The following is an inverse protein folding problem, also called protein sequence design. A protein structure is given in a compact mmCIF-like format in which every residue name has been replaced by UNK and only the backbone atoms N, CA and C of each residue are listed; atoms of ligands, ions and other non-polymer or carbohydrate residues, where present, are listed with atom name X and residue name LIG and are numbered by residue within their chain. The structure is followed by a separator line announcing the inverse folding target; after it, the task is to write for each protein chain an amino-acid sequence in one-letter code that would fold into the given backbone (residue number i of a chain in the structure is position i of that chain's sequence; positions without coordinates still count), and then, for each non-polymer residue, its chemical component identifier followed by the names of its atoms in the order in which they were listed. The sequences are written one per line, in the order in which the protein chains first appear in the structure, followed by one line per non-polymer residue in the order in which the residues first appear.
data_IF_093214678696
#
_entry.id   IF_093214678696
#
_cell.length_a   1.000
_cell.length_b   1.000
_cell.length_c   1.000
_cell.angle_alpha   90.00
_cell.angle_beta   90.00
_cell.angle_gamma   90.00
#
_symmetry.space_group_name_H-M   'P 1'
#
loop_
_entity.id
_entity.type
_entity.pdbx_description
1 polymer ?
#
# COMPACT_ATOMS: atom_id res chain seq x y z
N UNK A 1 34.90 6.54 -2.58
CA UNK A 1 35.18 6.60 -1.14
C UNK A 1 33.96 5.93 -0.59
N UNK A 2 33.81 5.06 0.42
CA UNK A 2 32.82 4.20 0.60
C UNK A 2 31.62 5.57 1.04
N UNK A 3 31.94 7.10 1.27
CA UNK A 3 31.03 7.27 2.10
C UNK A 3 30.39 8.03 0.92
N UNK A 4 30.49 7.07 -0.59
CA UNK A 4 30.06 8.26 -1.75
C UNK A 4 28.61 6.84 -1.93
N UNK A 5 29.07 5.51 -1.92
CA UNK A 5 28.10 4.33 -2.13
C UNK A 5 27.33 4.76 -0.65
N UNK A 6 27.01 5.15 0.20
CA UNK A 6 25.99 5.39 1.20
C UNK A 6 25.17 7.01 0.88
N UNK A 7 26.06 7.31 -0.02
CA UNK A 7 24.73 9.02 0.03
C UNK A 7 23.81 8.94 -1.48
N UNK A 8 24.06 7.37 -2.00
CA UNK A 8 23.47 6.91 -3.08
C UNK A 8 23.06 5.63 -2.71
N UNK A 9 21.69 5.82 -2.67
CA UNK A 9 20.74 4.04 -2.27
C UNK A 9 21.04 3.53 -3.90
N UNK A 10 21.18 2.48 -3.65
CA UNK A 10 21.27 1.55 -4.83
C UNK A 10 19.39 1.62 -5.61
N UNK A 11 18.65 1.96 -5.19
CA UNK A 11 16.94 2.31 -5.20
C UNK A 11 16.48 3.84 -4.87
N UNK A 12 15.32 4.10 -6.15
CA UNK A 12 15.11 5.58 -6.22
C UNK A 12 13.57 5.49 -5.66
N UNK A 13 12.90 4.43 -5.60
CA UNK A 13 12.08 4.45 -4.89
C UNK A 13 11.92 3.09 -3.70
N UNK A 14 11.21 2.75 -2.88
CA UNK A 14 10.65 1.54 -2.56
C UNK A 14 8.55 1.66 -2.28
N UNK A 15 8.26 1.30 -2.33
CA UNK A 15 6.58 1.46 -2.13
C UNK A 15 5.97 -0.24 -2.18
N UNK A 16 4.91 0.22 -0.45
CA UNK A 16 5.13 -0.90 -0.37
C UNK A 16 2.80 -1.09 -0.47
N UNK A 17 2.17 -1.93 -1.35
CA UNK A 17 0.99 -1.82 -1.31
C UNK A 17 0.47 -2.73 -0.55
N UNK A 18 -0.71 -2.65 0.11
CA UNK A 18 -1.26 -3.71 0.50
C UNK A 18 -2.95 -3.51 0.01
N UNK A 19 -3.23 -4.75 -1.00
CA UNK A 19 -4.90 -4.54 -1.59
C UNK A 19 -5.56 -5.71 -1.29
N UNK A 20 -6.86 -5.83 -0.84
CA UNK A 20 -7.60 -6.99 -0.62
C UNK A 20 -8.00 -7.43 -2.51
N UNK A 21 -7.53 -8.27 -3.02
CA UNK A 21 -7.97 -8.43 -4.24
C UNK A 21 -8.96 -9.60 -4.61
N UNK A 22 -9.21 -8.97 -4.85
CA UNK A 22 -10.72 -9.80 -5.94
C UNK A 22 -10.41 -10.95 -7.10
N UNK A 23 -9.08 -10.46 -7.77
CA UNK A 23 -8.92 -11.39 -8.85
C UNK A 23 -7.86 -12.13 -7.99
N UNK A 24 -6.87 -12.31 -7.02
CA UNK A 24 -6.79 -13.27 -6.40
C UNK A 24 -7.13 -13.80 -5.13
N UNK A 25 -8.62 -13.43 -4.87
CA UNK A 25 -8.81 -13.48 -3.90
C UNK A 25 -8.49 -14.15 -2.50
N UNK A 26 -7.67 -12.86 -2.12
CA UNK A 26 -7.33 -13.11 -0.73
C UNK A 26 -6.11 -11.51 -0.93
N UNK A 27 -6.24 -11.11 0.37
CA UNK A 27 -5.18 -9.90 0.67
C UNK A 27 -3.70 -10.27 -0.09
N UNK A 28 -3.48 -9.20 -0.72
CA UNK A 28 -2.27 -9.03 -1.22
C UNK A 28 -1.18 -7.92 -1.03
N UNK A 29 0.06 -8.39 -0.71
CA UNK A 29 1.05 -7.08 -0.11
C UNK A 29 2.35 -7.29 -1.59
N UNK A 30 2.58 -5.99 -2.00
CA UNK A 30 3.45 -5.95 -3.02
C UNK A 30 4.65 -4.92 -2.55
N UNK A 31 5.79 -5.25 -2.50
CA UNK A 31 7.08 -4.84 -2.11
C UNK A 31 7.31 -4.13 -3.63
N UNK A 32 7.39 -2.85 -3.85
CA UNK A 32 8.07 -2.30 -5.68
C UNK A 32 9.60 -1.28 -4.80
N UNK A 33 10.30 -2.46 -5.42
CA UNK A 33 12.09 -1.54 -5.14
C UNK A 33 12.51 -0.82 -6.92
N UNK A 34 12.48 0.27 -6.80
CA UNK A 34 12.78 1.24 -8.12
C UNK A 34 14.31 1.28 -7.92
N UNK A 35 15.07 0.88 -9.03
CA UNK A 35 16.60 1.24 -9.37
C UNK A 35 17.06 1.29 -10.40
N UNK A 36 18.01 2.00 -10.44
CA UNK A 36 18.45 1.99 -12.13
C UNK A 36 19.10 0.63 -12.51
N UNK A 37 18.99 0.00 -13.60
CA UNK A 37 19.53 -0.73 -14.07
C UNK A 37 20.50 -1.77 -14.03
N UNK A 38 21.49 -0.74 -13.59
CA UNK A 38 22.65 -1.44 -13.09
C UNK A 38 23.10 -1.97 -11.54
N UNK A 39 22.34 -1.82 -10.86
CA UNK A 39 22.13 -1.65 -9.50
C UNK A 39 21.01 -3.05 -8.62
N UNK A 40 19.89 -2.95 -9.83
CA UNK A 40 18.96 -4.17 -9.49
C UNK A 40 19.25 -5.55 -8.65
N UNK A 41 20.28 -6.07 -9.26
CA UNK A 41 20.92 -6.68 -8.14
C UNK A 41 21.24 -6.62 -6.34
N UNK A 42 21.85 -5.20 -6.01
CA UNK A 42 22.08 -4.61 -4.82
C UNK A 42 20.61 -4.35 -4.27
N UNK A 43 19.81 -3.65 -5.15
CA UNK A 43 18.52 -3.14 -5.07
C UNK A 43 17.36 -4.60 -4.44
N UNK A 44 17.65 -5.37 -5.16
CA UNK A 44 17.13 -6.94 -4.72
C UNK A 44 17.74 -7.24 -3.59
N UNK A 45 18.61 -7.45 -3.09
CA UNK A 45 19.38 -7.91 -1.88
C UNK A 45 18.69 -7.25 -0.61
N UNK A 46 18.60 -5.71 -0.95
CA UNK A 46 18.60 -4.97 0.19
C UNK A 46 16.64 -5.19 0.38
N UNK A 47 16.27 -5.38 -0.69
CA UNK A 47 14.59 -5.34 -0.26
C UNK A 47 14.27 -6.82 0.50
N UNK A 48 15.09 -7.69 0.05
CA UNK A 48 14.81 -9.27 1.19
C UNK A 48 15.39 -9.45 2.28
N UNK A 49 16.52 -8.27 2.27
CA UNK A 49 16.96 -7.86 3.58
C UNK A 49 16.21 -7.30 4.54
N UNK A 50 15.25 -6.32 4.24
CA UNK A 50 14.34 -5.55 4.68
C UNK A 50 13.55 -5.92 5.10
N UNK A 51 13.09 -7.02 4.08
CA UNK A 51 11.77 -7.93 4.68
C UNK A 51 11.77 -9.11 5.65
N UNK A 52 13.09 -9.43 5.50
CA UNK A 52 13.59 -10.64 6.93
C UNK A 52 13.91 -9.80 7.83
N UNK A 53 14.09 -8.44 7.82
CA UNK A 53 13.95 -7.84 9.13
C UNK A 53 13.05 -7.50 9.77
N UNK A 54 11.76 -7.12 8.59
CA UNK A 54 10.40 -6.82 9.44
C UNK A 54 9.85 -7.80 9.65
N UNK A 55 9.71 -9.20 9.23
CA UNK A 55 9.25 -10.00 9.87
C UNK A 55 10.15 -10.32 11.03
N UNK A 56 10.67 -10.18 11.14
CA UNK A 56 11.73 -10.79 12.46
C UNK A 56 12.06 -9.59 13.36
N UNK A 57 11.31 -8.62 13.63
CA UNK A 57 11.36 -7.60 14.34
C UNK A 57 10.11 -6.59 14.32
N UNK A 58 9.23 -6.55 13.64
CA UNK A 58 7.88 -6.11 12.99
C UNK A 58 8.15 -4.54 13.40
N UNK A 59 7.24 -3.75 13.14
CA UNK A 59 7.18 -1.94 13.08
C UNK A 59 7.29 -1.74 13.95
N UNK A 60 8.00 -0.79 14.63
CA UNK A 60 8.14 0.09 15.67
C UNK A 60 5.87 1.06 15.56
N UNK A 61 6.25 0.84 17.15
CA UNK A 61 5.04 1.74 17.19
C UNK A 61 4.82 3.10 16.62
N UNK A 62 5.56 4.21 16.37
CA UNK A 62 6.23 4.90 16.07
C UNK A 62 5.66 5.19 14.18
N UNK A 63 6.27 4.11 13.62
CA UNK A 63 5.99 3.80 12.26
C UNK A 63 4.95 2.95 12.00
N UNK A 64 4.07 2.46 12.94
CA UNK A 64 2.69 2.01 12.67
C UNK A 64 1.22 3.49 12.67
N UNK A 65 1.79 4.49 13.64
CA UNK A 65 1.59 5.25 13.83
C UNK A 65 1.18 5.97 12.45
N UNK A 66 2.54 6.42 12.05
CA UNK A 66 2.47 7.26 10.64
C UNK A 66 1.97 6.44 9.25
N UNK A 67 2.02 5.30 9.37
CA UNK A 67 1.28 4.50 8.29
C UNK A 67 -0.51 4.59 8.77
N UNK A 68 -0.73 4.91 9.83
CA UNK A 68 -2.50 4.57 9.97
C UNK A 68 -2.90 6.05 10.10
N UNK A 69 -1.54 7.50 9.97
CA UNK A 69 -2.12 8.63 9.91
C UNK A 69 -2.00 8.59 8.30
N UNK A 70 -1.37 7.95 7.39
CA UNK A 70 -1.72 8.46 6.33
C UNK A 70 -2.93 7.77 5.70
N UNK A 71 -2.85 6.36 6.11
CA UNK A 71 -4.19 5.67 5.69
C UNK A 71 -5.45 6.35 5.76
N UNK A 72 -5.49 7.02 7.01
CA UNK A 72 -6.66 8.00 7.45
C UNK A 72 -6.92 9.55 6.65
N UNK A 73 -5.81 10.03 6.87
CA UNK A 73 -5.77 11.07 5.62
C UNK A 73 -5.92 10.91 4.30
N UNK A 74 -5.99 9.67 3.53
CA UNK A 74 -6.28 9.07 2.64
C UNK A 74 -7.56 8.73 2.10
N UNK A 75 -8.56 7.74 3.36
CA UNK A 75 -9.28 7.76 3.51
C UNK A 75 -10.29 9.05 3.12
N UNK A 76 -10.10 10.25 4.70
CA UNK A 76 -10.61 11.44 4.31
C UNK A 76 -10.51 12.19 2.99
N UNK A 77 -9.51 12.05 2.55
CA UNK A 77 -9.89 12.64 1.10
C UNK A 77 -10.89 11.92 0.24
N UNK A 78 -10.44 10.51 0.19
CA UNK A 78 -11.64 9.86 -0.90
C UNK A 78 -13.02 9.57 -0.53
N UNK A 79 -13.26 10.30 0.50
CA UNK A 79 -14.75 10.52 1.51
C UNK A 79 -15.19 11.91 0.75
N UNK A 80 -14.04 12.96 1.05
CA UNK A 80 -14.63 14.36 0.11
C UNK A 80 -15.11 13.89 -1.71
N UNK A 81 -14.46 13.62 -1.78
CA UNK A 81 -14.51 13.10 -3.33
C UNK A 81 -15.99 12.32 -3.43
N UNK A 82 -17.00 11.81 -2.18
CA UNK A 82 -18.01 11.64 -2.57
C UNK A 82 -18.81 11.29 -3.62
N UNK A 83 -20.03 10.94 -4.78
CA UNK A 83 -20.14 10.98 -5.78
C UNK A 83 -19.81 12.17 -6.99
N UNK A 84 -18.18 11.95 -7.08
CA UNK A 84 -17.29 12.27 -8.32
C UNK A 84 -17.12 11.32 -9.10
N UNK A 85 -16.75 10.45 -8.27
CA UNK A 85 -16.76 8.72 -9.00
C UNK A 85 -17.36 8.42 -9.96
N UNK A 86 -16.90 8.28 -11.35
CA UNK A 86 -17.42 7.42 -12.68
C UNK A 86 -18.70 6.55 -11.72
N UNK A 87 -19.76 6.40 -12.92
CA UNK A 87 -20.79 5.37 -12.73
C UNK A 87 -20.73 4.01 -12.92
N UNK A 88 -19.19 4.20 -14.05
CA UNK A 88 -18.79 2.89 -14.80
C UNK A 88 -17.62 2.08 -13.72
N UNK A 89 -17.05 3.28 -13.02
CA UNK A 89 -15.98 2.30 -12.18
C UNK A 89 -16.92 2.01 -10.08
N UNK A 90 -18.02 2.72 -9.90
CA UNK A 90 -19.03 2.57 -8.87
C UNK A 90 -19.68 1.07 -9.27
N UNK A 91 -20.37 1.03 -10.73
CA UNK A 91 -20.89 -0.50 -10.72
C UNK A 91 -19.27 -1.75 -11.09
N UNK A 92 -18.57 -1.38 -11.69
CA UNK A 92 -17.11 -2.44 -11.51
C UNK A 92 -17.27 -2.61 -10.28
N UNK A 93 -17.18 -2.03 -9.25
CA UNK A 93 -16.59 -2.22 -7.98
C UNK A 93 -17.84 -2.98 -7.03
N UNK A 94 -19.19 -2.37 -7.13
CA UNK A 94 -19.92 -3.13 -6.65
C UNK A 94 -20.42 -5.01 -7.44
N UNK A 95 -20.45 -4.98 -8.55
CA UNK A 95 -19.68 -6.22 -9.36
C UNK A 95 -18.99 -6.86 -9.13
N UNK A 96 -17.67 -6.59 -8.21
CA UNK A 96 -16.93 -7.10 -7.89
C UNK A 96 -16.76 -7.37 -6.24
N UNK A 97 -17.78 -6.57 -5.49
CA UNK A 97 -18.03 -6.73 -4.10
C UNK A 97 -19.12 -7.93 -3.72
N UNK A 98 -20.00 -7.90 -4.88
CA UNK A 98 -21.31 -9.01 -4.73
C UNK A 98 -21.07 -10.36 -5.25
N UNK A 99 -19.17 -10.43 -6.54
CA UNK A 99 -19.03 -11.81 -6.43
C UNK A 99 -18.49 -12.30 -5.45
N UNK A 100 -17.60 -11.39 -4.40
CA UNK A 100 -16.69 -12.24 -3.63
C UNK A 100 -17.61 -12.34 -2.23
N UNK A 101 -19.11 -11.66 -2.55
CA UNK A 101 -19.86 -11.81 -0.66
C UNK A 101 -19.51 -10.68 -0.23
N UNK A 102 -18.94 -9.36 -0.41
CA UNK A 102 -18.33 -8.94 0.54
C UNK A 102 -19.84 -7.58 0.61
N UNK A 103 -19.62 -6.91 2.00
CA UNK A 103 -20.55 -5.78 2.07
C UNK A 103 -20.33 -4.31 1.62
N UNK A 104 -20.41 -3.93 0.76
CA UNK A 104 -20.12 -2.88 -0.73
C UNK A 104 -20.87 -1.81 0.45
N UNK A 105 -19.73 -1.04 0.78
CA UNK A 105 -19.79 0.67 1.55
C UNK A 105 -19.03 2.00 0.36
N UNK A 106 -19.99 2.58 0.47
CA UNK A 106 -19.52 4.00 0.02
C UNK A 106 -18.24 4.88 0.59
N UNK A 107 -17.39 5.12 -0.28
CA UNK A 107 -16.20 6.15 0.54
C UNK A 107 -16.69 6.75 2.15
N UNK A 108 -17.66 7.26 2.43
CA UNK A 108 -17.78 8.06 3.88
C UNK A 108 -18.29 6.44 4.32
N UNK A 109 -18.77 6.05 4.03
CA UNK A 109 -19.68 4.48 5.07
C UNK A 109 -18.05 3.93 5.08
N UNK A 110 -17.05 3.71 4.75
CA UNK A 110 -15.90 3.37 4.84
C UNK A 110 -14.51 3.73 5.75
N UNK A 111 -14.96 5.17 5.27
CA UNK A 111 -14.30 6.05 6.07
C UNK A 111 -14.55 6.12 8.07
N UNK A 112 -15.75 6.44 8.01
CA UNK A 112 -16.86 6.21 9.21
C UNK A 112 -16.07 4.98 9.87
N UNK A 113 -16.33 3.75 9.01
CA UNK A 113 -16.02 2.61 10.01
C UNK A 113 -14.44 2.41 9.99
N UNK A 114 -13.65 3.02 9.47
CA UNK A 114 -12.29 3.14 9.84
C UNK A 114 -11.72 3.87 11.02
N UNK A 115 -12.30 5.15 11.38
CA UNK A 115 -12.39 5.80 12.49
C UNK A 115 -13.15 5.05 13.79
N UNK A 116 -13.72 3.71 13.72
CA UNK A 116 -14.44 3.50 15.20
C UNK A 116 -13.60 2.16 15.37
#
# INVERSE_FOLDING_TARGET
SLYQRLARPCFTSIELDHSDSGREGCAVSTLTVTSEPADWEDATRIAVQELRRLQKFGVTQNELQRYTDALLRDSEQLAEQHGTVPSIDNLDFVMESDALGHIVMDQRQGHDALLN
#
